data_IF_268923564094
#
_entry.id   IF_268923564094
#
_cell.length_a   1.000
_cell.length_b   1.000
_cell.length_c   1.000
_cell.angle_alpha   90.00
_cell.angle_beta   90.00
_cell.angle_gamma   90.00
#
_symmetry.space_group_name_H-M   'P 1'
#
loop_
_entity.id
_entity.type
_entity.pdbx_description
1 polymer ?
#
# COMPACT_ATOMS: atom_id res chain seq x y z
N UNK A 1 -18.68 35.77 59.13
CA UNK A 1 -18.89 34.17 58.76
C UNK A 1 -18.61 33.75 57.30
N UNK A 2 -19.18 34.55 56.37
CA UNK A 2 -19.58 34.41 54.76
C UNK A 2 -18.51 34.43 54.40
N UNK A 3 -17.33 34.26 54.49
CA UNK A 3 -16.02 34.51 53.15
C UNK A 3 -15.70 33.40 53.16
N UNK A 4 -15.27 32.64 54.28
CA UNK A 4 -14.55 31.37 54.30
C UNK A 4 -15.30 30.51 53.43
N UNK A 5 -16.57 30.31 53.62
CA UNK A 5 -16.93 28.82 52.96
C UNK A 5 -16.89 28.91 51.28
N UNK A 6 -16.93 30.28 50.55
CA UNK A 6 -16.34 30.24 49.52
C UNK A 6 -14.94 29.66 48.64
N UNK A 7 -13.69 29.44 49.91
CA UNK A 7 -12.82 28.58 49.43
C UNK A 7 -12.96 27.24 49.70
N UNK A 8 -13.92 26.93 50.25
CA UNK A 8 -14.61 25.36 49.86
C UNK A 8 -15.13 24.66 48.56
N UNK A 9 -15.77 26.21 48.55
CA UNK A 9 -16.41 25.93 47.05
C UNK A 9 -15.56 25.43 46.24
N UNK A 10 -14.46 26.20 45.71
CA UNK A 10 -13.65 25.91 44.50
C UNK A 10 -12.02 24.74 44.69
N UNK A 11 -12.28 24.53 46.07
CA UNK A 11 -11.68 22.98 45.98
C UNK A 11 -12.22 22.08 45.50
N UNK A 12 -13.45 21.86 45.75
CA UNK A 12 -14.18 20.99 44.82
C UNK A 12 -14.03 20.96 43.44
N UNK A 13 -13.98 22.04 42.81
CA UNK A 13 -14.16 22.10 41.48
C UNK A 13 -13.00 21.66 40.64
N UNK A 14 -11.39 21.92 41.41
CA UNK A 14 -10.74 21.05 40.83
C UNK A 14 -10.03 19.62 41.02
N UNK A 15 -11.31 18.87 41.78
CA UNK A 15 -11.14 17.97 42.37
C UNK A 15 -12.34 16.76 41.48
N UNK A 16 -12.89 17.30 41.20
CA UNK A 16 -14.03 16.79 40.05
C UNK A 16 -13.34 16.64 38.74
N UNK A 17 -11.75 17.01 38.38
CA UNK A 17 -11.83 16.71 37.05
C UNK A 17 -11.31 15.39 36.51
N UNK A 18 -11.61 14.20 37.12
CA UNK A 18 -11.43 12.97 36.49
C UNK A 18 -12.04 12.01 36.70
N UNK A 19 -12.77 11.39 35.46
CA UNK A 19 -13.67 10.58 35.49
C UNK A 19 -15.52 10.16 35.42
N UNK A 20 -15.87 10.86 34.76
CA UNK A 20 -17.52 9.98 34.59
C UNK A 20 -17.91 9.11 33.59
N UNK A 21 -18.32 7.89 33.91
CA UNK A 21 -18.40 6.23 33.70
C UNK A 21 -20.18 6.66 33.34
N UNK A 22 -20.43 6.82 31.76
CA UNK A 22 -21.75 6.97 31.16
C UNK A 22 -21.85 5.56 30.59
N UNK A 23 -22.86 4.68 30.64
CA UNK A 23 -23.67 3.76 30.13
C UNK A 23 -24.84 3.95 29.70
N UNK A 24 -24.78 4.29 28.43
CA UNK A 24 -26.14 4.52 27.81
C UNK A 24 -26.95 3.58 26.94
N UNK A 25 -27.72 3.32 27.40
CA UNK A 25 -28.58 1.97 27.13
C UNK A 25 -29.74 2.73 26.79
N UNK A 26 -30.58 2.47 25.40
CA UNK A 26 -31.58 3.29 24.76
C UNK A 26 -31.48 3.57 23.67
N UNK A 27 -32.23 3.51 22.61
CA UNK A 27 -32.78 4.36 21.42
C UNK A 27 -32.90 5.97 21.24
N UNK A 28 -31.79 6.60 21.83
CA UNK A 28 -32.20 7.99 21.80
C UNK A 28 -31.39 8.72 20.68
N UNK A 29 -31.95 9.20 20.36
CA UNK A 29 -30.85 10.48 18.51
C UNK A 29 -30.31 11.45 19.71
N UNK A 30 -29.35 11.33 20.69
CA UNK A 30 -28.97 11.77 20.98
C UNK A 30 -27.56 12.88 20.11
N UNK A 31 -28.06 14.25 20.20
CA UNK A 31 -26.88 15.16 19.67
C UNK A 31 -25.61 15.86 20.60
N UNK A 32 -24.81 14.72 21.20
CA UNK A 32 -24.06 15.44 22.22
C UNK A 32 -22.49 16.51 21.55
N UNK A 33 -22.12 17.14 22.11
CA UNK A 33 -20.83 18.22 21.98
C UNK A 33 -20.30 17.85 23.52
N UNK A 34 -18.63 17.40 23.23
CA UNK A 34 -18.02 17.61 24.25
C UNK A 34 -16.43 18.08 23.78
N UNK A 35 -16.73 18.68 24.93
CA UNK A 35 -15.23 19.86 24.84
C UNK A 35 -14.21 19.23 26.21
N UNK A 36 -13.00 19.09 26.17
CA UNK A 36 -11.72 19.43 27.29
C UNK A 36 -12.30 18.68 28.54
N UNK A 37 -12.37 16.86 27.96
CA UNK A 37 -12.64 16.38 29.07
C UNK A 37 -12.16 15.11 28.55
N UNK A 38 -12.02 14.07 29.95
CA UNK A 38 -11.99 12.20 29.81
C UNK A 38 -12.65 11.30 29.93
N UNK A 39 -12.49 10.97 29.36
CA UNK A 39 -14.06 9.61 29.13
C UNK A 39 -14.38 7.79 28.76
N UNK A 40 -14.85 7.22 29.33
CA UNK A 40 -14.74 6.09 29.52
C UNK A 40 -16.40 5.59 29.14
N UNK A 41 -16.74 5.32 28.01
CA UNK A 41 -18.33 5.17 27.60
C UNK A 41 -17.59 3.99 26.87
N UNK A 42 -18.85 2.79 26.80
CA UNK A 42 -19.75 1.60 26.29
C UNK A 42 -20.77 2.36 25.61
N UNK A 43 -21.38 2.24 24.10
CA UNK A 43 -22.58 1.75 23.74
C UNK A 43 -22.67 0.60 22.93
N UNK A 44 -23.81 0.15 23.22
CA UNK A 44 -24.64 -1.16 22.74
C UNK A 44 -26.05 -0.39 22.04
N UNK A 45 -25.97 -1.12 20.65
CA UNK A 45 -27.33 -1.21 19.82
C UNK A 45 -27.78 0.37 19.43
N UNK A 46 -26.77 1.58 19.87
CA UNK A 46 -27.02 2.82 19.99
C UNK A 46 -26.66 3.60 18.21
N UNK A 47 -27.89 4.42 17.85
CA UNK A 47 -27.32 5.37 16.88
C UNK A 47 -27.68 6.99 17.06
N UNK A 48 -26.19 7.54 17.44
CA UNK A 48 -25.77 8.77 17.44
C UNK A 48 -25.26 9.82 16.50
N UNK A 49 -25.37 11.16 16.68
CA UNK A 49 -23.90 11.66 16.18
C UNK A 49 -23.39 12.73 17.36
N UNK A 50 -21.86 12.78 17.10
CA UNK A 50 -21.38 13.25 18.30
C UNK A 50 -20.36 14.26 17.33
N UNK A 51 -19.79 15.11 18.33
CA UNK A 51 -18.58 16.38 17.78
C UNK A 51 -18.05 16.09 19.09
N UNK A 52 -16.46 15.77 19.30
CA UNK A 52 -15.47 16.15 20.06
C UNK A 52 -14.61 16.99 19.74
N UNK A 53 -14.05 18.21 20.66
CA UNK A 53 -12.80 18.38 20.22
C UNK A 53 -11.90 18.57 21.23
N UNK A 54 -10.60 18.35 21.60
CA UNK A 54 -9.35 18.72 22.86
C UNK A 54 -9.93 17.30 24.03
N UNK A 55 -10.06 16.62 23.48
CA UNK A 55 -11.02 15.04 24.12
C UNK A 55 -9.76 13.90 24.09
N UNK A 56 -9.63 13.45 25.77
CA UNK A 56 -9.04 12.24 25.61
C UNK A 56 -10.03 11.04 25.84
N UNK A 57 -10.07 9.98 25.18
CA UNK A 57 -11.04 9.17 25.34
C UNK A 57 -10.91 7.30 25.27
N UNK A 58 -11.60 6.57 25.89
CA UNK A 58 -11.43 5.26 25.38
C UNK A 58 -12.92 4.64 25.15
N UNK A 59 -13.69 4.46 23.77
CA UNK A 59 -14.61 4.17 23.80
C UNK A 59 -14.68 2.61 22.92
N UNK A 60 -15.69 1.40 23.33
CA UNK A 60 -15.95 0.59 22.86
C UNK A 60 -17.38 0.64 22.47
N UNK A 61 -17.51 0.06 20.80
CA UNK A 61 -19.34 0.20 20.21
C UNK A 61 -19.36 -1.04 19.62
N UNK A 62 -20.57 -1.54 20.25
CA UNK A 62 -21.10 -2.91 19.64
C UNK A 62 -22.36 -2.67 18.84
N UNK A 63 -22.64 -3.17 17.44
CA UNK A 63 -23.78 -3.09 16.83
C UNK A 63 -24.15 -1.71 16.52
N UNK A 64 -23.20 -0.82 16.78
CA UNK A 64 -23.76 0.68 16.41
C UNK A 64 -23.45 1.19 14.89
N UNK A 65 -24.58 2.32 14.20
CA UNK A 65 -24.62 3.02 13.44
C UNK A 65 -24.36 4.49 14.09
N UNK A 66 -23.01 5.25 13.16
CA UNK A 66 -22.99 6.68 13.77
C UNK A 66 -22.19 7.39 13.11
N UNK A 67 -22.14 8.71 12.83
CA UNK A 67 -21.37 9.81 12.57
C UNK A 67 -20.55 11.04 13.45
N UNK A 68 -19.57 10.79 13.48
CA UNK A 68 -18.70 11.51 14.24
C UNK A 68 -17.68 12.63 13.96
N UNK A 69 -17.62 13.60 14.42
CA UNK A 69 -16.44 14.51 14.44
C UNK A 69 -15.13 14.49 15.24
N UNK A 70 -13.76 14.25 15.22
CA UNK A 70 -12.92 14.83 16.04
C UNK A 70 -11.64 15.73 16.02
N UNK A 71 -11.86 16.74 16.45
CA UNK A 71 -10.90 17.35 16.25
C UNK A 71 -9.63 17.34 17.89
N UNK A 72 -8.62 17.70 17.14
CA UNK A 72 -7.72 17.46 18.43
C UNK A 72 -7.52 16.43 19.58
N UNK A 73 -7.63 15.47 19.26
CA UNK A 73 -8.17 14.30 19.91
C UNK A 73 -7.18 13.10 19.95
N UNK A 74 -7.15 12.38 21.42
CA UNK A 74 -6.23 11.16 21.28
C UNK A 74 -7.06 10.13 22.07
N UNK A 75 -7.01 8.91 21.18
CA UNK A 75 -8.44 7.99 21.86
C UNK A 75 -7.91 6.47 21.41
N UNK A 76 -8.77 5.50 22.42
CA UNK A 76 -8.37 4.13 22.11
C UNK A 76 -10.06 3.85 21.80
N UNK A 77 -10.21 2.94 20.33
CA UNK A 77 -11.30 2.28 20.37
C UNK A 77 -11.46 1.04 20.08
N UNK A 78 -12.93 0.47 20.45
CA UNK A 78 -12.69 -0.84 19.10
C UNK A 78 -14.14 -1.02 19.01
N UNK A 79 -14.35 -1.26 18.21
CA UNK A 79 -15.57 -1.57 17.25
C UNK A 79 -16.35 -2.93 17.04
N UNK A 80 -17.22 -3.21 17.29
CA UNK A 80 -17.92 -4.54 16.60
C UNK A 80 -18.85 -4.48 15.85
N UNK A 81 -19.05 -5.02 15.01
CA UNK A 81 -20.55 -4.98 14.29
C UNK A 81 -21.02 -3.84 13.50
N UNK A 82 -19.94 -2.67 13.27
CA UNK A 82 -20.28 -1.83 13.22
C UNK A 82 -20.99 -1.21 11.62
N UNK A 83 -21.37 0.54 11.32
CA UNK A 83 -21.54 0.45 9.97
C UNK A 83 -21.55 2.51 10.52
N UNK A 84 -20.18 2.96 10.03
CA UNK A 84 -20.40 4.21 10.40
C UNK A 84 -19.55 5.54 9.46
N UNK A 85 -19.27 6.99 9.58
CA UNK A 85 -18.43 7.09 8.42
C UNK A 85 -18.37 8.81 9.68
N UNK A 86 -16.82 8.92 9.69
CA UNK A 86 -15.79 9.84 10.81
C UNK A 86 -15.39 10.46 10.15
N UNK A 87 -14.82 11.68 10.77
CA UNK A 87 -13.46 12.46 9.88
C UNK A 87 -12.87 12.92 11.44
N UNK A 88 -11.43 12.92 11.07
CA UNK A 88 -10.20 13.31 12.27
C UNK A 88 -9.37 14.14 11.70
N UNK A 89 -9.27 15.25 12.72
CA UNK A 89 -8.36 16.37 12.29
C UNK A 89 -7.34 16.48 13.68
N UNK A 90 -6.23 17.04 13.06
CA UNK A 90 -5.22 16.29 14.17
C UNK A 90 -5.42 15.58 15.24
N UNK A 91 -5.31 14.11 15.10
CA UNK A 91 -5.71 13.21 15.75
C UNK A 91 -4.60 12.24 16.42
N UNK A 92 -4.03 11.31 17.52
CA UNK A 92 -3.18 10.42 17.62
C UNK A 92 -4.39 9.32 17.97
N UNK A 93 -4.04 7.94 17.96
CA UNK A 93 -5.47 7.13 17.87
C UNK A 93 -4.92 5.95 17.74
N UNK A 94 -5.13 4.58 18.61
CA UNK A 94 -5.16 3.34 18.56
C UNK A 94 -6.69 2.34 18.14
N UNK A 95 -6.99 1.99 17.06
CA UNK A 95 -8.33 1.38 16.79
C UNK A 95 -8.39 0.18 16.48
N UNK A 96 -9.23 -0.44 17.44
CA UNK A 96 -9.37 -1.98 16.79
C UNK A 96 -10.99 -2.34 15.67
N UNK A 97 -11.02 -3.05 14.43
CA UNK A 97 -12.39 -2.91 13.90
C UNK A 97 -12.96 -4.60 13.79
N UNK A 98 -13.83 -5.08 14.28
CA UNK A 98 -14.34 -6.58 13.45
C UNK A 98 -15.71 -6.39 13.00
N UNK A 99 -15.96 -7.20 12.20
CA UNK A 99 -17.23 -6.85 10.88
C UNK A 99 -17.69 -5.40 11.08
N UNK A 100 -16.64 -4.72 10.24
CA UNK A 100 -17.28 -3.54 9.97
C UNK A 100 -17.68 -2.52 9.04
N UNK A 101 -18.32 -2.03 8.75
CA UNK A 101 -18.41 -1.05 7.15
C UNK A 101 -18.19 0.18 7.25
N UNK A 102 -17.41 1.18 6.64
CA UNK A 102 -17.16 1.96 7.23
C UNK A 102 -16.61 3.05 5.88
N UNK A 103 -16.81 4.27 6.31
CA UNK A 103 -16.36 5.43 5.59
C UNK A 103 -15.10 6.57 6.87
N UNK A 104 -13.93 7.13 6.36
CA UNK A 104 -13.53 8.07 6.87
C UNK A 104 -12.35 8.72 6.41
N UNK A 105 -12.29 10.14 6.62
CA UNK A 105 -11.37 10.90 6.60
C UNK A 105 -10.52 11.00 7.08
N UNK A 106 -9.10 11.02 7.29
CA UNK A 106 -8.02 11.83 8.40
C UNK A 106 -7.30 12.50 7.57
N UNK A 107 -7.14 13.99 8.39
CA UNK A 107 -6.11 15.22 8.45
C UNK A 107 -5.62 15.10 9.19
N UNK A 108 -4.06 15.23 9.05
CA UNK A 108 -2.96 15.33 10.14
C UNK A 108 -2.83 14.33 11.05
N UNK A 109 -2.69 12.98 10.66
CA UNK A 109 -2.59 12.00 11.89
C UNK A 109 -1.74 11.49 12.18
N UNK A 110 -1.74 10.57 13.48
CA UNK A 110 -0.44 9.76 14.23
C UNK A 110 -1.34 8.30 14.27
N UNK A 111 -1.53 7.18 13.86
CA UNK A 111 -2.00 6.03 14.07
C UNK A 111 -1.72 4.40 13.74
N UNK A 112 -2.17 3.97 15.07
CA UNK A 112 -2.49 2.14 14.50
C UNK A 112 -3.64 1.51 14.68
N UNK A 113 -3.86 0.94 13.41
CA UNK A 113 -4.91 -0.12 13.45
C UNK A 113 -5.14 -1.29 13.15
N UNK A 114 -5.81 -1.91 13.63
CA UNK A 114 -6.12 -3.63 13.07
C UNK A 114 -7.56 -3.74 12.34
N UNK A 115 -7.69 -4.34 11.59
CA UNK A 115 -9.19 -4.79 11.27
C UNK A 115 -9.24 -5.95 9.99
N UNK A 116 -10.48 -6.71 11.03
CA UNK A 116 -10.95 -8.18 10.95
C UNK A 116 -11.77 -7.65 10.12
N UNK A 117 -12.05 -8.60 8.84
CA UNK A 117 -13.66 -9.00 8.21
C UNK A 117 -14.04 -7.34 7.71
N UNK A 118 -13.32 -6.37 7.20
CA UNK A 118 -14.01 -5.10 6.88
C UNK A 118 -13.75 -5.02 5.42
N UNK A 119 -14.55 -3.70 5.03
CA UNK A 119 -15.96 -3.48 3.62
C UNK A 119 -15.28 -2.03 4.32
N UNK A 120 -14.31 -1.14 3.26
CA UNK A 120 -14.37 0.57 3.51
C UNK A 120 -13.83 1.36 2.43
N UNK A 121 -13.88 2.84 2.90
CA UNK A 121 -13.46 3.82 1.72
C UNK A 121 -12.43 4.58 2.50
N UNK A 122 -11.58 4.95 2.40
CA UNK A 122 -11.03 6.19 3.32
C UNK A 122 -10.01 6.85 2.53
N UNK A 123 -9.99 8.13 2.87
CA UNK A 123 -9.23 9.13 2.90
C UNK A 123 -8.07 9.48 3.32
N UNK A 124 -6.64 9.69 3.13
CA UNK A 124 -5.80 10.14 4.35
C UNK A 124 -4.67 11.29 3.82
N UNK A 125 -4.79 12.57 4.42
CA UNK A 125 -3.90 13.57 4.02
C UNK A 125 -2.81 13.45 5.21
N UNK A 126 -1.54 14.06 4.78
CA UNK A 126 -0.47 14.43 6.18
C UNK A 126 -0.37 13.17 7.12
N UNK A 127 -0.10 12.16 6.80
CA UNK A 127 -0.58 10.91 7.87
C UNK A 127 0.87 10.18 8.00
N UNK A 128 1.31 10.14 9.64
CA UNK A 128 2.05 8.75 9.68
C UNK A 128 1.25 7.56 10.17
N UNK A 129 1.53 6.67 9.56
CA UNK A 129 0.14 5.05 10.25
C UNK A 129 0.81 3.45 9.98
N UNK A 130 0.44 3.33 10.93
CA UNK A 130 0.66 1.68 11.11
C UNK A 130 -0.26 0.65 10.78
N UNK A 131 -0.82 -0.24 9.87
CA UNK A 131 -1.93 -1.00 9.88
C UNK A 131 -1.88 -2.63 9.41
N UNK A 132 -3.07 -3.21 10.40
CA UNK A 132 -2.98 -4.18 9.49
C UNK A 132 -4.10 -4.85 9.20
N UNK A 133 -4.82 -5.57 8.15
CA UNK A 133 -6.03 -5.99 7.84
C UNK A 133 -5.66 -7.58 7.61
N UNK A 134 -6.80 -8.27 7.38
CA UNK A 134 -7.21 -9.75 7.42
C UNK A 134 -8.68 -9.59 7.07
N UNK A 135 -8.52 -10.24 6.09
CA UNK A 135 -10.08 -11.15 4.94
C UNK A 135 -10.68 -9.09 5.08
N UNK A 136 -9.80 -8.50 3.72
CA UNK A 136 -10.90 -7.31 3.95
C UNK A 136 -10.78 -6.40 2.84
N UNK A 137 -12.02 -5.99 1.82
CA UNK A 137 -12.19 -5.35 0.73
C UNK A 137 -12.72 -3.53 0.69
N UNK A 138 -11.41 -3.19 0.20
CA UNK A 138 -11.28 -1.28 0.38
C UNK A 138 -10.93 -0.59 -0.58
N UNK A 139 -10.87 0.49 -0.79
CA UNK A 139 -10.70 1.46 -1.42
C UNK A 139 -10.13 2.71 -0.61
N UNK A 140 -8.58 3.43 -0.94
CA UNK A 140 -7.75 3.90 0.08
C UNK A 140 -7.08 5.01 -1.10
N UNK A 141 -7.03 5.98 -0.63
CA UNK A 141 -6.71 7.33 -1.22
C UNK A 141 -5.43 8.04 -0.15
N UNK A 142 -3.79 8.07 -0.62
CA UNK A 142 -3.36 8.55 0.50
C UNK A 142 -2.46 9.31 -0.46
N UNK A 143 -2.37 11.11 0.58
CA UNK A 143 -1.74 12.16 0.32
C UNK A 143 -0.70 12.76 1.01
N UNK A 144 0.71 12.51 0.57
CA UNK A 144 1.62 13.10 1.64
C UNK A 144 1.70 12.25 2.85
N UNK A 145 1.88 10.59 2.62
CA UNK A 145 1.86 9.71 3.69
C UNK A 145 3.21 9.09 4.27
N UNK A 146 2.96 9.03 5.23
CA UNK A 146 4.90 7.91 5.62
C UNK A 146 4.02 6.59 6.45
N UNK A 147 4.32 5.40 6.25
CA UNK A 147 3.42 4.29 6.39
C UNK A 147 4.17 2.97 6.54
N UNK A 148 3.48 1.96 7.21
CA UNK A 148 3.98 0.55 7.33
C UNK A 148 2.95 -0.16 7.36
N UNK A 149 2.10 -1.29 6.23
CA UNK A 149 0.78 -2.05 6.76
C UNK A 149 1.29 -3.68 6.22
N UNK A 150 0.08 -4.58 6.94
CA UNK A 150 -0.08 -5.95 6.13
C UNK A 150 -1.32 -5.84 5.74
N UNK A 151 -0.67 -6.59 4.82
CA UNK A 151 -2.43 -7.55 4.18
C UNK A 151 -2.15 -9.12 4.40
N UNK A 152 -3.38 -9.47 4.90
CA UNK A 152 -3.69 -10.83 4.52
C UNK A 152 -5.18 -11.03 3.90
N UNK A 153 -5.56 -11.65 2.70
CA UNK A 153 -6.65 -12.16 2.07
C UNK A 153 -7.44 -10.98 2.10
N UNK A 154 -6.63 -9.94 1.28
CA UNK A 154 -7.64 -9.16 0.92
C UNK A 154 -7.48 -8.55 -0.71
N UNK A 155 -8.63 -7.70 -0.91
CA UNK A 155 -9.00 -7.22 -2.20
C UNK A 155 -8.96 -6.03 -2.43
N UNK A 156 -8.31 -5.21 -3.37
CA UNK A 156 -8.72 -3.63 -2.86
C UNK A 156 -7.85 -2.83 -4.21
N UNK A 157 -8.44 -1.39 -4.23
CA UNK A 157 -7.89 -0.36 -4.81
C UNK A 157 -7.00 1.00 -4.24
N UNK A 158 -5.79 1.22 -4.70
CA UNK A 158 -5.43 1.79 -3.85
C UNK A 158 -4.37 3.14 -5.08
N UNK A 159 -4.56 4.54 -4.27
CA UNK A 159 -3.89 5.07 -5.23
C UNK A 159 -3.29 6.08 -3.88
N UNK A 160 -1.88 6.07 -4.41
CA UNK A 160 -1.03 6.73 -3.32
C UNK A 160 -0.08 8.33 -4.17
N UNK A 161 -0.03 9.31 -3.55
CA UNK A 161 0.53 10.51 -4.42
C UNK A 161 1.91 10.85 -3.20
N UNK A 162 3.05 11.35 -3.83
CA UNK A 162 3.91 11.68 -2.22
C UNK A 162 4.40 10.88 -1.20
N UNK A 163 4.39 9.71 -1.23
CA UNK A 163 4.61 8.53 -0.58
C UNK A 163 5.48 7.83 -0.16
N UNK A 164 6.24 7.97 1.37
CA UNK A 164 6.85 6.36 1.80
C UNK A 164 6.43 5.49 2.79
N UNK A 165 6.61 4.57 2.27
CA UNK A 165 6.04 3.64 2.44
C UNK A 165 6.55 2.07 2.46
N UNK A 166 6.52 1.18 3.49
CA UNK A 166 6.93 -0.53 3.65
C UNK A 166 5.09 -1.20 3.33
N UNK A 167 5.34 -2.20 2.64
CA UNK A 167 3.85 -3.12 2.77
C UNK A 167 4.31 -4.89 2.71
N UNK A 168 3.36 -5.59 3.18
CA UNK A 168 3.74 -6.85 2.94
C UNK A 168 2.14 -7.06 2.61
N UNK A 169 2.13 -8.28 1.63
CA UNK A 169 0.89 -8.90 0.84
C UNK A 169 0.74 -10.59 1.10
N UNK A 170 0.17 -11.17 1.50
CA UNK A 170 -0.10 -12.71 1.58
C UNK A 170 -1.65 -12.65 0.74
N UNK A 171 -1.54 -13.58 -0.03
CA UNK A 171 -3.13 -13.80 -0.91
C UNK A 171 -4.20 -12.81 -1.20
N UNK A 172 -3.39 -11.89 -2.06
CA UNK A 172 -3.81 -10.61 -2.32
C UNK A 172 -4.39 -10.38 -3.59
N UNK A 173 -5.70 -9.47 -4.13
CA UNK A 173 -5.90 -9.25 -5.51
C UNK A 173 -6.23 -7.94 -5.49
N UNK A 174 -5.59 -6.73 -6.18
CA UNK A 174 -5.31 -5.70 -6.22
C UNK A 174 -4.97 -4.74 -7.32
N UNK A 175 -5.87 -3.20 -7.31
CA UNK A 175 -4.78 -2.70 -8.14
C UNK A 175 -4.49 -1.51 -7.67
N UNK A 176 -3.24 -0.84 -8.19
CA UNK A 176 -2.80 0.01 -7.62
C UNK A 176 -1.88 1.02 -8.32
N UNK A 177 -1.84 2.61 -8.23
CA UNK A 177 -1.30 3.49 -8.83
C UNK A 177 -0.78 4.50 -7.50
N UNK A 178 0.78 4.66 -8.09
CA UNK A 178 1.93 5.08 -7.59
C UNK A 178 2.33 6.87 -7.84
N UNK A 179 2.35 7.91 -7.61
CA UNK A 179 3.04 9.22 -8.06
C UNK A 179 3.79 9.78 -7.16
N UNK A 180 5.13 9.90 -7.25
CA UNK A 180 6.36 10.43 -6.68
C UNK A 180 6.09 9.73 -5.39
N UNK A 181 6.83 8.09 -5.47
CA UNK A 181 6.82 7.12 -4.61
C UNK A 181 7.72 6.84 -3.48
N UNK A 182 8.75 6.56 -2.78
CA UNK A 182 9.34 5.61 -2.34
C UNK A 182 8.78 4.62 -1.72
N UNK A 183 9.56 3.21 -2.07
CA UNK A 183 9.07 2.18 -1.11
C UNK A 183 9.48 1.05 -1.06
N UNK A 184 9.07 0.21 0.04
CA UNK A 184 9.53 -1.45 -0.21
C UNK A 184 8.33 -2.45 -0.06
N UNK A 185 8.07 -3.27 -1.20
CA UNK A 185 6.89 -4.37 -1.23
C UNK A 185 7.34 -5.30 -1.23
N UNK A 186 7.24 -6.84 -0.10
CA UNK A 186 6.72 -7.99 -1.01
C UNK A 186 5.60 -8.55 -0.65
N UNK A 187 5.39 -9.33 -1.64
CA UNK A 187 4.33 -9.84 -2.28
C UNK A 187 4.24 -11.71 -2.42
N UNK A 188 3.23 -12.26 -2.11
CA UNK A 188 3.31 -13.84 -1.64
C UNK A 188 1.48 -14.47 -2.19
N UNK A 189 1.55 -14.47 -2.94
CA UNK A 189 0.41 -15.29 -3.66
C UNK A 189 -0.33 -14.49 -4.21
N UNK A 190 0.05 -13.62 -5.13
CA UNK A 190 -0.68 -12.36 -5.75
C UNK A 190 -1.41 -12.17 -6.88
N UNK A 191 -1.78 -12.06 -7.23
CA UNK A 191 -2.80 -10.82 -8.70
C UNK A 191 -2.71 -9.88 -8.72
N UNK A 192 -2.38 -8.82 -9.67
CA UNK A 192 -2.46 -7.71 -9.41
C UNK A 192 -1.77 -6.68 -11.10
N UNK A 193 -2.40 -5.65 -11.20
CA UNK A 193 -2.21 -4.50 -11.91
C UNK A 193 -1.78 -2.96 -11.32
N UNK A 194 -0.75 -2.78 -11.84
CA UNK A 194 0.28 -1.59 -10.97
C UNK A 194 0.33 -0.62 -12.18
N UNK A 195 0.53 0.37 -11.54
CA UNK A 195 1.01 1.68 -12.17
C UNK A 195 2.09 2.15 -11.64
N UNK A 196 3.01 2.79 -12.38
CA UNK A 196 4.22 3.56 -11.69
C UNK A 196 4.40 4.86 -12.29
N UNK A 197 4.70 6.34 -11.78
CA UNK A 197 5.36 7.28 -12.18
C UNK A 197 6.30 7.65 -11.02
N UNK A 198 7.26 8.22 -11.65
CA UNK A 198 8.51 9.38 -10.93
C UNK A 198 8.69 8.75 -9.67
N UNK A 199 9.18 7.12 -9.60
CA UNK A 199 9.09 5.97 -8.38
C UNK A 199 10.43 5.36 -8.48
N UNK A 200 10.94 5.52 -6.48
CA UNK A 200 12.33 4.73 -6.66
C UNK A 200 12.15 3.54 -5.57
N UNK A 201 12.43 2.38 -6.05
CA UNK A 201 11.65 1.23 -5.67
C UNK A 201 12.09 -0.21 -4.90
N UNK A 202 11.92 -0.81 -4.25
CA UNK A 202 12.27 -2.32 -4.34
C UNK A 202 11.23 -3.27 -3.92
N UNK A 203 11.08 -4.29 -5.22
CA UNK A 203 10.06 -5.37 -4.70
C UNK A 203 10.83 -6.73 -4.54
N UNK A 204 10.23 -7.63 -4.19
CA UNK A 204 10.46 -9.02 -4.29
C UNK A 204 8.35 -9.96 -3.98
N UNK A 205 8.56 -10.25 -5.06
CA UNK A 205 7.26 -11.47 -5.33
C UNK A 205 7.60 -13.08 -5.70
N UNK A 206 6.60 -13.72 -5.30
CA UNK A 206 6.34 -14.60 -4.94
C UNK A 206 5.21 -15.74 -5.38
N UNK A 207 5.34 -16.09 -6.49
CA UNK A 207 4.20 -17.39 -6.82
C UNK A 207 2.56 -15.83 -6.98
N UNK A 208 3.37 -15.42 -8.14
CA UNK A 208 2.96 -13.96 -8.76
C UNK A 208 2.40 -13.75 -10.32
N UNK A 209 0.78 -12.96 -10.35
CA UNK A 209 0.31 -13.21 -11.70
C UNK A 209 0.17 -11.41 -11.50
N UNK A 210 0.70 -10.99 -12.92
CA UNK A 210 1.00 -9.51 -12.96
C UNK A 210 0.99 -8.96 -13.61
N UNK A 211 0.39 -7.73 -13.95
CA UNK A 211 0.84 -6.63 -15.67
C UNK A 211 1.42 -5.15 -14.29
N UNK A 212 2.42 -4.60 -14.89
CA UNK A 212 2.96 -3.44 -14.46
C UNK A 212 3.13 -2.65 -15.87
N UNK A 213 2.98 -1.42 -15.64
CA UNK A 213 3.80 -0.14 -16.30
C UNK A 213 4.60 0.52 -15.24
N UNK A 214 5.82 1.13 -15.76
CA UNK A 214 6.72 2.42 -15.25
C UNK A 214 7.08 3.22 -16.16
N UNK A 215 7.22 4.17 -15.53
CA UNK A 215 7.50 5.46 -16.35
C UNK A 215 8.51 6.42 -15.41
N UNK A 216 9.41 6.03 -15.69
CA UNK A 216 10.66 7.49 -15.16
C UNK A 216 10.73 6.76 -13.61
N UNK A 217 11.28 5.31 -13.68
CA UNK A 217 11.44 4.42 -12.49
C UNK A 217 13.01 4.39 -12.48
N UNK A 218 13.74 4.21 -10.95
CA UNK A 218 14.81 3.50 -10.78
C UNK A 218 14.17 1.97 -9.59
N UNK A 219 14.67 1.32 -10.01
CA UNK A 219 14.08 0.17 -9.03
C UNK A 219 15.22 -0.88 -9.08
N UNK A 220 14.62 -2.12 -7.93
CA UNK A 220 15.54 -3.19 -7.61
C UNK A 220 14.27 -3.90 -7.30
N UNK A 221 14.18 -5.31 -8.32
CA UNK A 221 13.12 -6.27 -8.47
C UNK A 221 13.94 -7.86 -8.31
N UNK A 222 13.17 -8.95 -7.42
CA UNK A 222 13.24 -10.07 -7.75
C UNK A 222 11.56 -10.78 -7.45
N UNK A 223 12.41 -11.92 -8.65
CA UNK A 223 10.60 -12.58 -8.91
C UNK A 223 10.92 -13.84 -8.96
N UNK A 224 10.17 -14.71 -8.54
CA UNK A 224 10.34 -16.42 -8.32
C UNK A 224 8.94 -16.44 -8.50
N UNK A 225 8.59 -18.06 -9.57
CA UNK A 225 7.94 -18.41 -9.69
C UNK A 225 6.36 -17.31 -10.14
N UNK A 226 6.49 -16.91 -11.33
CA UNK A 226 5.68 -15.81 -11.60
C UNK A 226 5.60 -15.67 -13.17
N UNK A 227 4.14 -15.72 -13.37
CA UNK A 227 3.56 -15.04 -14.98
C UNK A 227 3.54 -13.64 -15.07
N UNK A 228 3.92 -12.88 -15.99
CA UNK A 228 3.87 -11.76 -16.07
C UNK A 228 4.20 -10.93 -17.59
N UNK A 229 3.45 -9.91 -17.74
CA UNK A 229 3.68 -8.42 -18.68
C UNK A 229 3.96 -7.43 -17.86
N UNK A 230 5.14 -7.04 -18.65
CA UNK A 230 5.71 -5.55 -17.84
C UNK A 230 5.78 -4.84 -19.13
N UNK A 231 5.71 -3.05 -19.27
CA UNK A 231 6.23 -1.82 -19.87
C UNK A 231 6.93 -1.39 -19.32
N UNK A 232 7.99 -0.73 -19.70
CA UNK A 232 8.87 0.17 -19.26
C UNK A 232 9.30 1.19 -19.89
N UNK A 233 9.33 2.79 -19.81
CA UNK A 233 9.46 3.54 -20.11
C UNK A 233 10.26 4.58 -19.13
N UNK A 234 11.44 5.31 -19.72
CA UNK A 234 12.74 5.89 -19.11
C UNK A 234 13.10 5.35 -17.70
N UNK A 235 13.94 4.52 -18.30
CA UNK A 235 14.39 3.50 -16.26
C UNK A 235 15.22 3.02 -16.29
N UNK A 236 16.02 3.21 -15.37
CA UNK A 236 17.60 2.41 -14.67
C UNK A 236 16.65 1.51 -13.91
N UNK A 237 17.45 -0.05 -14.34
CA UNK A 237 16.95 -1.00 -13.70
C UNK A 237 17.62 -2.22 -13.08
N UNK A 238 17.99 -2.85 -11.83
CA UNK A 238 18.01 -4.00 -11.96
C UNK A 238 16.98 -5.08 -11.62
N UNK A 239 17.16 -6.21 -12.37
CA UNK A 239 16.00 -7.52 -12.00
C UNK A 239 17.01 -8.98 -12.24
N UNK A 240 15.96 -9.89 -11.08
CA UNK A 240 16.39 -11.03 -11.10
C UNK A 240 15.18 -11.95 -11.41
N UNK A 241 15.33 -12.83 -11.92
CA UNK A 241 14.01 -13.77 -12.45
C UNK A 241 14.58 -15.56 -12.20
N UNK A 242 13.59 -16.03 -11.61
CA UNK A 242 13.93 -17.66 -11.38
C UNK A 242 12.58 -18.00 -11.29
N UNK A 243 12.11 -19.18 -12.66
CA UNK A 243 11.04 -20.04 -12.93
C UNK A 243 10.36 -18.95 -13.29
N UNK A 244 10.22 -18.49 -14.40
CA UNK A 244 9.56 -17.10 -14.89
C UNK A 244 9.01 -17.41 -15.81
N UNK A 245 7.69 -17.10 -16.64
CA UNK A 245 7.26 -16.57 -18.11
C UNK A 245 6.44 -15.45 -18.42
N UNK A 246 7.48 -14.72 -19.04
CA UNK A 246 7.17 -13.38 -18.98
C UNK A 246 6.90 -12.82 -20.88
N UNK A 247 6.52 -11.75 -20.93
CA UNK A 247 6.69 -10.57 -21.99
C UNK A 247 6.93 -9.01 -21.21
N UNK A 248 8.00 -9.13 -22.31
CA UNK A 248 8.84 -7.53 -21.28
C UNK A 248 8.64 -6.44 -23.09
N UNK A 249 8.11 -5.03 -22.73
CA UNK A 249 8.23 -3.92 -23.50
C UNK A 249 9.56 -3.24 -22.28
N UNK A 250 10.76 -2.45 -23.59
CA UNK A 250 11.67 -1.73 -22.91
C UNK A 250 11.91 -0.46 -23.82
N UNK A 251 11.23 0.91 -23.62
CA UNK A 251 11.80 1.90 -24.61
C UNK A 251 13.05 2.77 -23.37
N UNK A 252 13.89 3.52 -24.17
CA UNK A 252 14.54 4.29 -23.16
C UNK A 252 15.41 3.90 -22.01
N UNK A 253 16.26 2.57 -21.72
CA UNK A 253 16.36 2.00 -20.55
C UNK A 253 17.60 2.03 -20.44
N UNK A 254 18.38 1.64 -19.57
CA UNK A 254 19.42 1.36 -18.87
C UNK A 254 19.32 0.33 -17.78
N UNK A 255 20.06 -1.20 -18.30
CA UNK A 255 19.72 -1.86 -17.22
C UNK A 255 20.40 -3.53 -17.33
N UNK A 256 20.59 -3.86 -15.96
CA UNK A 256 21.13 -5.24 -15.69
C UNK A 256 20.21 -6.35 -15.08
N UNK A 257 20.15 -7.48 -15.98
CA UNK A 257 18.84 -8.43 -15.88
C UNK A 257 19.86 -9.87 -15.74
N UNK A 258 19.51 -11.13 -14.81
CA UNK A 258 19.61 -12.35 -14.87
C UNK A 258 18.52 -13.51 -14.81
N UNK A 259 18.65 -14.00 -15.94
CA UNK A 259 17.13 -14.57 -15.70
C UNK A 259 17.96 -16.52 -15.39
N UNK A 260 17.21 -17.20 -14.75
CA UNK A 260 17.42 -18.44 -14.17
C UNK A 260 15.92 -19.62 -15.04
N UNK A 261 15.80 -20.62 -15.79
CA UNK A 261 14.64 -21.00 -15.96
C UNK A 261 13.53 -20.57 -16.57
N UNK A 262 13.52 -19.72 -17.38
CA UNK A 262 13.32 -18.85 -18.01
C UNK A 262 12.40 -18.98 -19.17
N UNK A 263 10.84 -18.88 -19.84
CA UNK A 263 10.17 -18.59 -20.87
C UNK A 263 10.42 -17.45 -21.77
N UNK A 264 10.49 -16.32 -22.00
CA UNK A 264 9.96 -15.06 -22.38
C UNK A 264 9.84 -14.83 -24.05
N UNK A 265 9.60 -13.65 -23.89
CA UNK A 265 9.60 -12.58 -25.07
C UNK A 265 9.92 -11.21 -24.74
N UNK A 266 11.22 -10.91 -25.17
CA UNK A 266 11.11 -9.11 -24.96
C UNK A 266 11.51 -8.66 -26.34
N UNK A 267 10.70 -7.00 -26.46
CA UNK A 267 11.69 -5.95 -26.90
C UNK A 267 12.22 -4.99 -26.36
N UNK A 268 13.85 -4.54 -27.27
CA UNK A 268 13.89 -3.45 -26.60
C UNK A 268 13.91 -2.09 -27.63
N UNK A 269 13.91 -1.16 -27.38
CA UNK A 269 13.73 0.01 -28.34
C UNK A 269 14.76 1.14 -27.51
N UNK A 270 15.73 1.40 -28.12
CA UNK A 270 16.92 2.71 -27.70
C UNK A 270 17.51 2.34 -25.86
N UNK A 271 18.10 1.39 -25.99
CA UNK A 271 18.33 0.86 -24.51
C UNK A 271 19.80 0.55 -24.84
N UNK A 272 20.29 0.90 -22.96
CA UNK A 272 21.62 -0.39 -23.28
C UNK A 272 22.01 -1.06 -21.99
N UNK A 273 22.73 -2.23 -22.01
CA UNK A 273 22.31 -3.13 -21.63
C UNK A 273 23.27 -4.27 -21.19
N UNK A 274 23.22 -5.07 -19.82
CA UNK A 274 24.19 -6.53 -19.79
C UNK A 274 23.04 -7.27 -19.48
N UNK A 275 22.82 -8.48 -19.59
CA UNK A 275 22.19 -9.91 -19.30
C UNK A 275 23.14 -11.02 -19.20
N UNK A 276 22.16 -11.97 -18.23
CA UNK A 276 23.02 -13.61 -17.86
C UNK A 276 21.54 -14.24 -18.11
N UNK A 277 21.56 -15.38 -19.12
CA UNK A 277 20.62 -16.41 -18.97
C UNK A 277 21.24 -17.80 -18.87
N UNK A 278 20.67 -18.46 -17.76
CA UNK A 278 20.81 -19.47 -17.75
C UNK A 278 19.53 -20.57 -17.75
N UNK A 279 19.58 -21.25 -18.40
CA UNK A 279 18.82 -22.66 -19.07
C UNK A 279 17.62 -22.16 -19.20
N UNK A 280 17.44 -21.82 -20.55
CA UNK A 280 16.56 -20.57 -20.98
C UNK A 280 15.53 -20.59 -22.24
N UNK A 281 14.73 -20.70 -23.28
CA UNK A 281 14.09 -20.26 -23.87
C UNK A 281 13.27 -19.45 -24.40
N UNK A 282 13.40 -18.51 -25.45
CA UNK A 282 13.54 -16.99 -25.95
C UNK A 282 13.25 -16.55 -27.25
N UNK A 283 12.60 -15.31 -27.46
CA UNK A 283 12.54 -14.65 -28.65
C UNK A 283 12.77 -12.78 -28.07
N UNK A 284 13.71 -12.65 -28.87
CA UNK A 284 13.96 -11.49 -28.82
C UNK A 284 14.06 -10.35 -29.91
N UNK A 285 13.42 -8.98 -29.68
CA UNK A 285 13.79 -8.43 -30.67
C UNK A 285 14.68 -6.85 -30.58
N UNK A 286 15.52 -6.46 -30.73
CA UNK A 286 16.57 -5.31 -30.97
C UNK A 286 16.16 -4.12 -31.90
N UNK A 287 15.86 -2.64 -31.44
CA UNK A 287 16.25 -1.39 -32.00
C UNK A 287 16.96 -0.55 -31.70
N UNK A 288 18.27 -0.25 -31.71
CA UNK A 288 18.89 1.02 -31.39
C UNK A 288 19.26 0.44 -30.06
N UNK A 289 20.23 -0.48 -30.17
CA UNK A 289 20.35 -0.93 -28.98
C UNK A 289 21.96 -1.29 -28.60
N UNK A 290 22.86 -0.86 -27.53
CA UNK A 290 24.22 -1.30 -27.45
C UNK A 290 24.49 -2.36 -25.73
N UNK A 291 25.00 -3.69 -26.49
CA UNK A 291 24.80 -4.41 -25.41
C UNK A 291 26.23 -5.85 -25.10
N UNK A 292 25.75 -6.13 -23.58
CA UNK A 292 26.62 -7.08 -23.68
C UNK A 292 25.49 -8.59 -23.30
N UNK A 293 26.17 -9.85 -23.29
CA UNK A 293 25.05 -10.67 -22.95
C UNK A 293 26.24 -11.92 -22.84
N UNK A 294 25.55 -12.81 -21.44
CA UNK A 294 26.13 -14.43 -21.87
C UNK A 294 24.95 -15.35 -22.11
N UNK A 295 25.22 -16.49 -22.23
CA UNK A 295 24.23 -17.42 -22.60
C UNK A 295 25.14 -18.71 -21.97
N UNK A 296 24.05 -19.62 -21.00
CA UNK A 296 24.32 -20.45 -20.58
C UNK A 296 23.21 -21.87 -20.77
N UNK A 297 23.35 -23.09 -21.67
CA UNK A 297 22.45 -24.06 -21.66
C UNK A 297 20.98 -23.24 -21.94
N UNK A 298 21.10 -22.57 -23.02
CA UNK A 298 19.45 -21.78 -23.81
C UNK A 298 19.05 -22.30 -25.33
N UNK A 299 17.87 -22.12 -25.72
CA UNK A 299 17.33 -22.32 -27.05
C UNK A 299 16.43 -20.84 -27.22
N UNK A 300 17.05 -20.01 -28.36
CA UNK A 300 16.70 -18.91 -29.00
C UNK A 300 16.33 -18.19 -30.56
N UNK A 301 15.37 -17.40 -30.51
CA UNK A 301 15.84 -16.80 -32.20
C UNK A 301 15.78 -15.20 -31.91
N UNK A 302 16.68 -14.47 -32.37
CA UNK A 302 16.92 -12.96 -31.91
C UNK A 302 16.55 -12.23 -33.39
N UNK A 303 16.03 -11.31 -33.18
CA UNK A 303 16.28 -10.11 -34.35
C UNK A 303 16.71 -8.86 -34.04
N UNK A 304 17.96 -8.25 -34.81
CA UNK A 304 18.52 -7.07 -34.89
C UNK A 304 18.38 -6.13 -36.02
N UNK A 305 17.80 -4.95 -35.40
CA UNK A 305 18.23 -3.69 -36.17
C UNK A 305 18.74 -2.29 -35.43
N UNK A 306 19.65 -1.51 -36.35
CA UNK A 306 20.84 -0.88 -35.91
C UNK A 306 21.00 -1.25 -34.39
N UNK A 307 21.93 -1.98 -34.63
CA UNK A 307 22.46 -2.53 -33.11
C UNK A 307 24.34 -2.96 -32.89
N UNK A 308 24.81 -2.63 -31.34
CA UNK A 308 26.73 -2.92 -31.16
C UNK A 308 26.17 -3.82 -30.23
N UNK A 309 26.90 -4.48 -30.33
CA UNK A 309 27.00 -5.93 -29.35
C UNK A 309 28.18 -6.65 -29.06
N UNK A 310 28.22 -7.13 -27.73
CA UNK A 310 29.01 -8.57 -27.46
C UNK A 310 28.58 -9.69 -26.89
N UNK A 311 28.44 -10.92 -27.60
CA UNK A 311 28.11 -11.89 -27.08
C UNK A 311 28.98 -13.00 -26.63
N UNK A 312 28.61 -14.09 -25.57
CA UNK A 312 29.34 -14.89 -25.03
C UNK A 312 28.41 -16.32 -25.07
N UNK A 313 28.76 -17.39 -25.86
CA UNK A 313 27.72 -18.40 -25.48
C UNK A 313 28.28 -19.96 -24.88
N UNK A 314 27.90 -20.73 -24.12
CA UNK A 314 28.36 -22.01 -23.69
C UNK A 314 27.61 -22.82 -23.28
N UNK A 315 27.11 -23.85 -24.61
CA UNK A 315 25.65 -25.05 -24.73
C UNK A 315 24.44 -24.12 -25.59
N UNK A 316 24.34 -23.77 -26.23
CA UNK A 316 23.13 -23.16 -26.53
C UNK A 316 23.25 -23.14 -28.47
N UNK A 317 21.62 -23.53 -28.79
CA UNK A 317 21.10 -23.54 -29.89
C UNK A 317 20.21 -22.21 -30.40
N UNK A 318 20.97 -21.59 -31.39
CA UNK A 318 20.36 -20.61 -31.67
C UNK A 318 19.93 -20.19 -33.78
N UNK A 319 18.79 -19.09 -33.71
CA UNK A 319 18.46 -18.56 -34.72
C UNK A 319 18.56 -17.01 -34.97
N UNK A 320 19.40 -16.46 -36.15
CA UNK A 320 19.68 -15.37 -35.73
C UNK A 320 19.19 -14.56 -36.86
N UNK A 321 18.39 -13.26 -36.98
CA UNK A 321 18.11 -12.44 -38.42
C UNK A 321 18.62 -11.25 -38.10
N UNK A 322 19.18 -10.44 -38.98
CA UNK A 322 19.85 -8.75 -38.84
C UNK A 322 18.99 -8.16 -40.42
N UNK A 323 18.43 -7.23 -39.87
CA UNK A 323 18.06 -6.29 -40.85
C UNK A 323 18.59 -4.98 -41.24
N UNK A 324 19.96 -4.90 -41.40
CA UNK A 324 20.58 -4.08 -41.96
C UNK A 324 19.47 -2.48 -43.02
N UNK A 325 19.38 -1.25 -42.05
CA UNK A 325 19.31 -0.37 -43.05
C UNK A 325 20.37 0.98 -42.32
#
# INVERSE_FOLDING_TARGET
MAIRQLKKGLHYFECLYNMFIMSLEGTALLGMKYQNAKYKVKYQNAKYKVKYQNAKYKVKYQNAKYKVKYQNAKYKVKYQNAKYKVKYQNAKYKVKYQNAKYKVKYQNAKYKVKYQNAKYKVKYQNAKYKVKYQNAKYKVKYQNAKYKVKYQNAKYKVKYQNAKYKVKYQNAKYKVKYQNAKYKVKYQNARYKVKYQNAKYKVKYQNAKYKVKYQNAKYKVKYQNAKYKVKYQNAKYKVKYQNAKYKVKYQNAKYKVKYQNAKYKVKYQNAKYKVKYQNAKYKVKYQNAKYKVKYQNAKYKVKYQNAKYKVKYQNAKYKVKYQNA
#
